data_IF_425228606446
#
_entry.id   IF_425228606446
#
_cell.length_a   1.000
_cell.length_b   1.000
_cell.length_c   1.000
_cell.angle_alpha   90.00
_cell.angle_beta   90.00
_cell.angle_gamma   90.00
#
_symmetry.space_group_name_H-M   'P 1'
#
loop_
_entity.id
_entity.type
_entity.pdbx_description
1 polymer ?
#
# COMPACT_ATOMS: atom_id res chain seq x y z
N UNK A 1 -48.29 -2.02 27.98
CA UNK A 1 -47.75 -3.10 28.31
C UNK A 1 -48.18 -3.98 27.62
N UNK A 2 -47.68 -5.16 27.56
CA UNK A 2 -48.60 -6.83 27.52
C UNK A 2 -49.33 -7.42 25.81
N UNK A 3 -48.31 -8.09 25.54
CA UNK A 3 -49.17 -9.16 24.76
C UNK A 3 -49.88 -9.33 23.28
N UNK A 4 -49.84 -9.77 22.62
CA UNK A 4 -49.42 -11.14 21.56
C UNK A 4 -48.61 -11.47 20.72
N UNK A 5 -48.17 -12.68 20.97
CA UNK A 5 -48.49 -14.23 20.66
C UNK A 5 -49.36 -14.38 19.04
N UNK A 6 -48.50 -14.81 18.44
CA UNK A 6 -49.23 -15.69 17.13
C UNK A 6 -47.85 -15.74 16.03
N UNK A 7 -47.19 -16.52 16.05
CA UNK A 7 -47.28 -17.73 15.16
C UNK A 7 -47.37 -17.64 13.33
N UNK A 8 -46.17 -18.26 12.93
CA UNK A 8 -46.53 -19.40 11.51
C UNK A 8 -45.68 -18.14 10.30
N UNK A 9 -45.38 -18.79 9.29
CA UNK A 9 -45.06 -20.13 9.13
C UNK A 9 -43.93 -20.67 8.41
N UNK A 10 -42.96 -21.62 7.93
CA UNK A 10 -42.13 -22.01 7.01
C UNK A 10 -42.71 -22.02 5.75
N UNK A 11 -41.63 -21.67 4.92
CA UNK A 11 -41.07 -22.43 3.68
C UNK A 11 -39.93 -22.86 2.95
N UNK A 12 -39.17 -23.55 3.50
CA UNK A 12 -38.05 -23.93 2.78
C UNK A 12 -38.22 -24.20 0.91
N UNK A 13 -37.29 -23.81 -0.02
CA UNK A 13 -36.78 -24.62 -1.00
C UNK A 13 -35.48 -24.63 -1.14
N UNK A 14 -35.41 -26.25 -1.44
CA UNK A 14 -34.29 -27.30 -1.72
C UNK A 14 -33.88 -26.59 -3.44
N UNK A 15 -32.75 -26.73 -3.94
CA UNK A 15 -31.93 -27.64 -4.99
C UNK A 15 -30.26 -27.52 -4.53
N UNK A 16 -29.96 -28.80 -4.07
CA UNK A 16 -28.27 -29.39 -4.67
C UNK A 16 -28.68 -30.19 -5.55
N UNK A 17 -27.52 -30.29 -6.87
CA UNK A 17 -26.81 -31.22 -6.82
C UNK A 17 -25.50 -31.26 -7.51
N UNK A 18 -24.26 -31.49 -6.71
CA UNK A 18 -23.14 -32.31 -7.07
C UNK A 18 -22.44 -32.20 -8.47
N UNK A 19 -21.22 -31.66 -8.14
CA UNK A 19 -19.87 -32.30 -8.60
C UNK A 19 -20.33 -33.39 -10.32
N UNK A 20 -19.81 -32.44 -11.23
CA UNK A 20 -18.93 -32.70 -12.28
C UNK A 20 -17.95 -32.15 -12.61
N UNK A 21 -16.52 -33.12 -12.62
CA UNK A 21 -14.88 -32.99 -12.71
C UNK A 21 -15.36 -32.99 -14.17
N UNK A 22 -14.32 -32.31 -15.32
CA UNK A 22 -13.42 -32.27 -15.92
C UNK A 22 -12.89 -30.86 -16.93
N UNK A 23 -11.49 -31.04 -16.26
CA UNK A 23 -10.50 -30.86 -16.82
C UNK A 23 -10.76 -30.32 -18.74
N UNK A 24 -10.08 -28.99 -18.65
CA UNK A 24 -9.02 -28.66 -20.15
C UNK A 24 -8.19 -27.44 -19.63
N UNK A 25 -7.15 -26.88 -19.85
CA UNK A 25 -5.71 -26.40 -20.42
C UNK A 25 -6.58 -25.32 -21.25
N UNK A 26 -5.77 -24.02 -20.74
CA UNK A 26 -4.89 -23.08 -21.74
C UNK A 26 -5.17 -21.77 -20.71
N UNK A 27 -3.70 -21.28 -21.03
CA UNK A 27 -3.08 -19.89 -19.87
C UNK A 27 -3.70 -18.35 -20.41
N UNK A 28 -4.18 -17.69 -19.27
CA UNK A 28 -4.35 -16.39 -19.79
C UNK A 28 -3.25 -15.47 -19.23
N UNK A 29 -3.26 -14.92 -19.95
CA UNK A 29 -1.70 -13.78 -20.08
C UNK A 29 -2.39 -13.35 -19.23
N UNK A 30 -1.56 -12.43 -18.03
CA UNK A 30 -1.92 -10.55 -17.64
C UNK A 30 -1.97 -9.76 -18.83
N UNK A 31 -3.41 -9.38 -18.92
CA UNK A 31 -3.68 -8.43 -19.43
C UNK A 31 -3.01 -6.67 -18.78
N UNK A 32 -1.89 -6.25 -19.21
CA UNK A 32 -1.66 -4.72 -19.11
C UNK A 32 -2.79 -3.50 -18.92
N UNK A 33 -3.37 -2.90 -18.38
CA UNK A 33 -4.03 -1.93 -18.95
C UNK A 33 -3.30 -0.84 -20.04
N UNK A 34 -3.92 -0.88 -21.14
CA UNK A 34 -3.66 -0.69 -22.48
C UNK A 34 -2.81 1.11 -22.25
N UNK A 35 -1.52 0.64 -22.80
CA UNK A 35 -0.65 1.98 -22.54
C UNK A 35 -0.72 2.71 -23.51
N UNK A 36 -1.32 3.95 -24.32
CA UNK A 36 -1.25 4.68 -25.27
C UNK A 36 -0.16 4.33 -26.24
N UNK A 37 0.33 3.61 -27.19
CA UNK A 37 1.54 4.01 -27.82
C UNK A 37 1.31 4.70 -29.21
N UNK A 38 2.13 5.64 -28.55
CA UNK A 38 2.37 7.10 -30.00
C UNK A 38 3.89 6.21 -30.78
N UNK A 39 3.31 6.57 -32.00
CA UNK A 39 4.66 5.56 -32.67
C UNK A 39 5.67 6.49 -32.89
N UNK A 40 6.28 6.46 -32.94
CA UNK A 40 8.25 6.68 -32.61
C UNK A 40 8.32 7.04 -34.76
N UNK A 41 8.43 8.40 -34.69
CA UNK A 41 8.87 9.07 -36.33
C UNK A 41 10.42 8.66 -36.23
N UNK A 42 10.72 7.84 -37.23
CA UNK A 42 12.50 7.56 -37.60
C UNK A 42 12.98 8.66 -38.17
N UNK A 43 14.86 8.45 -38.08
CA UNK A 43 15.16 10.23 -37.25
C UNK A 43 16.16 10.47 -38.33
N UNK A 44 16.36 11.74 -38.29
CA UNK A 44 17.29 12.87 -38.93
C UNK A 44 19.09 12.37 -38.05
N UNK A 45 19.47 11.51 -40.00
CA UNK A 45 20.78 11.21 -39.52
C UNK A 45 21.83 12.40 -38.91
N UNK A 46 22.62 12.06 -38.40
CA UNK A 46 24.28 12.97 -38.51
C UNK A 46 24.84 11.90 -38.28
N UNK A 47 26.18 12.07 -38.92
CA UNK A 47 27.22 11.39 -39.31
C UNK A 47 28.30 10.92 -38.26
N UNK A 48 28.91 9.72 -38.55
CA UNK A 48 29.64 8.69 -37.64
C UNK A 48 31.30 9.82 -37.97
N UNK A 49 31.83 10.10 -36.38
CA UNK A 49 33.10 8.88 -36.03
C UNK A 49 34.33 9.41 -35.28
N UNK A 50 35.17 8.80 -34.80
CA UNK A 50 35.69 7.46 -34.45
C UNK A 50 35.71 7.03 -33.14
N UNK A 51 35.74 5.49 -32.87
CA UNK A 51 36.24 4.68 -31.48
C UNK A 51 37.63 5.38 -31.03
N UNK A 52 38.12 5.10 -29.95
CA UNK A 52 39.32 4.63 -29.08
C UNK A 52 39.01 3.05 -28.13
N UNK A 53 40.06 2.69 -28.94
CA UNK A 53 39.73 1.13 -28.00
C UNK A 53 40.75 1.44 -27.07
N UNK A 54 40.45 1.36 -25.51
CA UNK A 54 41.57 0.71 -24.47
C UNK A 54 41.46 -0.61 -24.25
N UNK A 55 42.26 -1.74 -23.67
CA UNK A 55 42.47 -2.46 -23.49
C UNK A 55 42.19 -3.35 -22.18
N UNK A 56 41.60 -4.50 -22.30
CA UNK A 56 41.51 -5.63 -21.05
C UNK A 56 43.14 -6.09 -20.83
N UNK A 57 43.39 -6.14 -19.61
CA UNK A 57 44.43 -6.94 -19.27
C UNK A 57 44.75 -6.85 -17.54
N UNK A 58 45.04 -8.11 -16.72
CA UNK A 58 45.25 -8.34 -15.87
C UNK A 58 45.66 -7.46 -14.52
N UNK A 59 44.90 -7.96 -13.22
CA UNK A 59 45.75 -8.46 -12.25
C UNK A 59 45.26 -9.58 -11.42
N UNK A 60 44.89 -11.06 -11.90
CA UNK A 60 44.41 -11.97 -10.94
C UNK A 60 45.35 -12.12 -9.73
N UNK A 61 45.21 -11.93 -8.41
CA UNK A 61 45.83 -12.22 -7.09
C UNK A 61 45.33 -13.44 -6.61
N UNK A 62 46.01 -14.62 -6.96
CA UNK A 62 46.22 -15.66 -6.46
C UNK A 62 46.02 -15.85 -4.70
N UNK A 63 45.08 -16.37 -4.50
CA UNK A 63 44.71 -16.82 -2.58
C UNK A 63 44.13 -18.56 -3.23
N UNK A 64 45.19 -19.48 -3.05
CA UNK A 64 44.66 -20.54 -2.66
C UNK A 64 44.61 -21.34 -0.98
N UNK A 65 44.13 -22.06 -0.76
CA UNK A 65 43.80 -22.46 0.73
C UNK A 65 44.65 -23.12 1.77
N UNK A 66 44.33 -22.85 2.66
CA UNK A 66 44.85 -23.92 3.84
C UNK A 66 43.90 -25.05 4.75
N UNK A 67 43.26 -25.22 4.68
CA UNK A 67 43.01 -26.95 5.46
C UNK A 67 42.75 -26.49 6.81
N UNK A 68 41.33 -27.01 7.62
CA UNK A 68 40.89 -27.78 8.56
C UNK A 68 42.03 -28.05 9.72
N UNK A 69 41.46 -27.93 11.30
CA UNK A 69 40.43 -28.75 12.12
C UNK A 69 40.37 -27.94 13.29
N UNK A 70 39.87 -28.67 14.32
CA UNK A 70 38.60 -28.00 14.79
C UNK A 70 38.79 -27.23 16.85
N UNK A 71 38.00 -26.79 16.92
CA UNK A 71 37.58 -26.34 18.28
C UNK A 71 36.07 -25.84 18.49
N UNK A 72 35.75 -26.93 19.03
CA UNK A 72 34.42 -26.35 19.72
C UNK A 72 34.09 -25.55 20.70
N UNK A 73 33.69 -24.17 20.75
CA UNK A 73 33.42 -23.81 21.84
C UNK A 73 32.41 -23.38 21.77
N UNK A 74 31.53 -23.84 22.99
CA UNK A 74 29.88 -23.63 22.89
C UNK A 74 29.95 -22.26 23.57
N UNK A 75 29.30 -21.32 22.39
CA UNK A 75 28.50 -20.04 23.38
C UNK A 75 26.84 -19.88 23.63
N UNK A 76 27.21 -20.65 24.75
CA UNK A 76 26.06 -19.88 25.67
C UNK A 76 24.56 -19.45 25.33
N UNK A 77 23.68 -19.97 26.02
CA UNK A 77 22.12 -19.49 25.76
C UNK A 77 21.62 -18.91 26.75
N UNK A 78 22.35 -18.03 27.24
CA UNK A 78 21.82 -17.63 28.94
C UNK A 78 21.73 -16.03 28.92
N UNK A 79 21.65 -15.07 27.89
CA UNK A 79 21.75 -14.07 28.03
C UNK A 79 20.37 -13.42 27.68
N UNK A 80 19.22 -13.79 27.31
CA UNK A 80 18.11 -12.85 27.25
C UNK A 80 17.35 -12.79 28.13
N UNK A 81 16.90 -11.48 28.63
CA UNK A 81 15.58 -11.07 29.73
C UNK A 81 14.22 -11.90 29.55
N UNK A 82 13.82 -12.07 31.21
CA UNK A 82 12.41 -13.27 31.33
C UNK A 82 11.75 -12.35 30.46
N UNK A 83 10.50 -13.34 29.84
CA UNK A 83 9.75 -12.68 29.57
C UNK A 83 8.49 -13.23 30.67
N UNK A 84 7.32 -12.53 30.34
CA UNK A 84 5.99 -12.64 30.76
C UNK A 84 4.86 -12.36 29.94
N UNK A 85 3.69 -12.84 30.38
CA UNK A 85 2.93 -14.02 30.42
C UNK A 85 2.31 -14.46 29.16
N UNK A 86 1.40 -15.70 28.62
CA UNK A 86 0.54 -15.64 27.44
C UNK A 86 -0.35 -15.59 28.25
N UNK A 87 -1.87 -14.90 27.01
CA UNK A 87 -3.19 -14.75 27.51
C UNK A 87 -3.40 -13.26 28.00
N UNK A 88 -3.80 -12.63 27.20
CA UNK A 88 -5.39 -11.35 27.02
C UNK A 88 -5.70 -11.43 25.57
N UNK A 89 -6.41 -12.08 25.87
CA UNK A 89 -8.38 -12.21 25.51
C UNK A 89 -8.76 -10.77 24.61
N UNK A 90 -9.07 -11.07 23.22
CA UNK A 90 -10.09 -10.21 22.41
C UNK A 90 -10.31 -9.00 23.94
N UNK A 91 -9.91 -7.84 23.55
CA UNK A 91 -10.73 -6.89 23.71
C UNK A 91 -11.69 -6.46 23.25
N UNK A 92 -12.62 -6.78 23.57
CA UNK A 92 -14.02 -6.62 23.02
C UNK A 92 -14.24 -4.76 23.08
N UNK A 93 -13.63 -3.87 23.26
CA UNK A 93 -13.67 -2.64 23.31
C UNK A 93 -13.17 -1.19 22.00
N UNK A 94 -13.44 -2.53 20.96
CA UNK A 94 -13.50 -1.32 19.60
C UNK A 94 -14.70 -1.07 19.00
N UNK A 95 -16.21 -1.49 20.13
CA UNK A 95 -17.53 -0.85 19.82
C UNK A 95 -17.44 0.67 20.02
N UNK A 96 -17.05 1.28 19.05
CA UNK A 96 -17.39 2.55 19.09
C UNK A 96 -15.83 3.61 18.13
N UNK A 97 -14.70 3.37 17.83
CA UNK A 97 -13.41 4.16 17.77
C UNK A 97 -13.26 3.95 16.12
N UNK A 98 -14.21 3.28 15.29
CA UNK A 98 -14.06 3.68 13.81
C UNK A 98 -13.20 5.12 13.29
N UNK A 99 -13.00 5.38 12.52
CA UNK A 99 -11.82 6.04 11.85
C UNK A 99 -12.77 7.26 10.78
N UNK A 100 -14.15 5.93 10.50
CA UNK A 100 -15.07 6.24 9.68
C UNK A 100 -16.65 6.38 10.18
N UNK A 101 -17.22 6.87 10.00
CA UNK A 101 -18.25 7.08 11.04
C UNK A 101 -18.97 6.15 9.69
N UNK A 102 -19.85 5.29 9.84
CA UNK A 102 -21.44 4.62 8.82
C UNK A 102 -22.00 6.21 8.77
N UNK A 103 -22.24 6.18 6.79
CA UNK A 103 -22.44 7.84 5.69
C UNK A 103 -24.02 7.34 6.48
N UNK A 104 -24.76 8.21 8.07
CA UNK A 104 -26.28 8.66 7.35
C UNK A 104 -26.46 9.63 6.87
N UNK A 105 -26.84 9.53 5.95
CA UNK A 105 -27.90 10.76 5.51
C UNK A 105 -29.01 10.01 4.63
N UNK A 106 -29.59 8.90 4.74
CA UNK A 106 -30.84 8.81 4.26
C UNK A 106 -31.99 8.42 5.08
N UNK A 107 -32.41 9.58 5.19
CA UNK A 107 -33.82 9.65 5.71
C UNK A 107 -34.89 9.06 5.25
N UNK A 108 -35.16 7.40 5.76
CA UNK A 108 -36.12 6.68 5.32
C UNK A 108 -36.32 5.33 4.94
N UNK A 109 -35.60 4.45 5.01
CA UNK A 109 -35.59 3.11 4.70
C UNK A 109 -34.06 1.92 5.79
N UNK A 110 -34.66 1.62 7.20
CA UNK A 110 -33.68 0.78 7.90
C UNK A 110 -33.68 -0.53 6.84
N UNK A 111 -32.52 -0.61 5.93
CA UNK A 111 -32.14 -1.52 5.76
C UNK A 111 -30.94 -2.10 7.09
N UNK A 112 -31.19 -3.32 7.34
CA UNK A 112 -30.30 -3.49 8.46
C UNK A 112 -28.88 -3.91 7.57
N UNK A 113 -27.92 -3.09 7.41
CA UNK A 113 -26.29 -3.23 7.52
C UNK A 113 -25.54 -3.16 8.53
N UNK A 114 -25.57 -4.66 8.66
CA UNK A 114 -24.64 -4.79 9.69
C UNK A 114 -23.30 -4.45 9.80
N UNK A 115 -22.47 -4.11 10.62
CA UNK A 115 -21.04 -3.66 10.48
C UNK A 115 -20.36 -4.85 10.00
N UNK A 116 -20.53 -5.57 8.65
CA UNK A 116 -19.98 -6.91 8.54
C UNK A 116 -19.30 -6.91 7.26
N UNK A 117 -19.71 -5.08 6.70
CA UNK A 117 -19.27 -5.23 5.32
C UNK A 117 -18.43 -3.99 4.93
N UNK A 118 -17.57 -3.77 6.10
CA UNK A 118 -16.59 -2.59 5.81
C UNK A 118 -15.01 -3.88 5.78
N UNK A 119 -14.15 -4.08 4.34
CA UNK A 119 -13.13 -4.04 4.03
C UNK A 119 -11.87 -4.29 5.00
N UNK A 120 -11.35 -4.30 5.62
CA UNK A 120 -10.13 -3.89 6.14
C UNK A 120 -9.03 -4.88 5.41
N UNK A 121 -7.67 -4.82 5.23
CA UNK A 121 -6.94 -5.27 4.44
C UNK A 121 -5.91 -6.27 5.69
N UNK A 122 -6.32 -5.66 7.35
CA UNK A 122 -5.20 -6.09 8.29
C UNK A 122 -6.46 -6.90 9.34
N UNK A 123 -7.26 -7.38 9.44
CA UNK A 123 -8.50 -8.11 10.02
C UNK A 123 -7.73 -9.82 10.06
N UNK A 124 -6.70 -9.81 9.37
CA UNK A 124 -6.13 -11.23 9.56
C UNK A 124 -4.57 -11.28 9.86
N UNK A 125 -3.82 -9.59 10.05
CA UNK A 125 -2.55 -9.60 10.77
C UNK A 125 -2.10 -10.14 12.02
N UNK A 126 -1.86 -11.25 12.13
CA UNK A 126 -1.62 -11.28 13.77
C UNK A 126 -0.07 -11.18 13.94
N UNK A 127 0.75 -11.06 15.05
CA UNK A 127 1.95 -10.97 15.23
C UNK A 127 2.23 -11.94 16.74
N UNK A 128 3.02 -12.60 16.03
CA UNK A 128 2.90 -14.39 17.08
C UNK A 128 4.96 -14.29 17.18
N UNK A 129 5.38 -15.00 18.24
CA UNK A 129 6.87 -15.01 18.25
C UNK A 129 7.46 -15.40 17.33
N UNK A 130 8.99 -15.59 16.68
CA UNK A 130 9.41 -15.98 15.51
C UNK A 130 9.65 -17.75 16.05
N UNK A 131 9.41 -18.08 16.55
CA UNK A 131 8.99 -19.59 16.75
C UNK A 131 7.86 -19.74 16.00
N UNK A 132 6.50 -19.75 16.83
CA UNK A 132 5.46 -19.78 16.42
C UNK A 132 5.30 -19.45 14.95
N UNK A 133 5.59 -18.26 14.63
CA UNK A 133 5.67 -17.35 13.11
C UNK A 133 6.17 -18.46 12.27
N UNK A 134 7.62 -18.75 12.69
CA UNK A 134 8.33 -20.07 11.98
C UNK A 134 6.95 -21.17 11.99
N UNK A 135 6.71 -21.69 12.70
CA UNK A 135 5.75 -22.89 12.43
C UNK A 135 4.14 -22.66 11.65
N UNK A 136 3.76 -21.36 11.91
CA UNK A 136 2.51 -21.30 11.31
C UNK A 136 2.17 -20.86 9.89
N UNK A 137 3.96 -19.96 9.43
CA UNK A 137 3.94 -19.52 8.19
C UNK A 137 4.34 -21.15 7.16
N UNK A 138 5.33 -22.08 8.18
CA UNK A 138 4.91 -24.03 7.63
C UNK A 138 3.58 -24.45 7.64
N UNK A 139 2.96 -23.72 8.18
CA UNK A 139 1.36 -24.57 7.70
C UNK A 139 0.56 -23.40 7.01
N UNK A 140 0.44 -22.68 6.87
CA UNK A 140 0.18 -22.01 6.06
C UNK A 140 0.51 -21.98 4.36
N UNK A 141 -0.66 -22.41 3.43
CA UNK A 141 -0.25 -22.64 1.97
C UNK A 141 -0.46 -21.55 1.33
N UNK A 142 0.65 -20.79 1.17
CA UNK A 142 0.56 -19.59 0.30
C UNK A 142 -0.32 -19.47 -0.63
N UNK A 143 -0.51 -20.74 -1.72
CA UNK A 143 -1.39 -20.53 -2.23
C UNK A 143 -2.96 -20.54 -2.20
N UNK A 144 -3.15 -21.44 -1.24
CA UNK A 144 -4.71 -21.21 -0.47
C UNK A 144 -4.92 -19.65 -0.45
N UNK A 145 -3.88 -19.05 0.50
CA UNK A 145 -4.01 -17.73 0.80
C UNK A 145 -4.12 -16.22 -0.33
N UNK A 146 -3.63 -17.08 -0.90
CA UNK A 146 -3.10 -16.61 -2.58
C UNK A 146 -4.53 -16.58 -3.52
N UNK A 147 -5.44 -17.98 -3.60
CA UNK A 147 -6.62 -17.80 -4.04
C UNK A 147 -7.62 -16.98 -3.19
N UNK A 148 -7.35 -16.82 -1.97
CA UNK A 148 -8.40 -16.53 -1.03
C UNK A 148 -8.65 -15.04 -0.91
N UNK A 149 -7.44 -13.90 -1.28
CA UNK A 149 -7.09 -13.17 -1.82
C UNK A 149 -7.69 -12.62 -3.33
N UNK A 150 -7.31 -13.64 -3.69
CA UNK A 150 -7.86 -13.21 -5.27
C UNK A 150 -9.64 -13.22 -5.35
N UNK A 151 -10.27 -14.27 -4.49
CA UNK A 151 -11.28 -13.94 -4.82
C UNK A 151 -11.86 -12.95 -4.00
N UNK A 152 -11.44 -11.99 -2.76
CA UNK A 152 -11.44 -10.88 -2.15
C UNK A 152 -11.44 -10.02 -3.10
N UNK A 153 -10.67 -9.96 -4.33
CA UNK A 153 -10.27 -8.65 -5.04
C UNK A 153 -11.31 -8.39 -6.15
N UNK A 154 -11.83 -9.81 -6.47
CA UNK A 154 -13.48 -9.99 -7.08
C UNK A 154 -14.25 -9.29 -6.50
N UNK A 155 -15.03 -9.71 -5.65
CA UNK A 155 -15.61 -9.24 -4.87
C UNK A 155 -15.89 -7.27 -4.47
N UNK A 156 -14.51 -7.05 -3.96
CA UNK A 156 -14.29 -5.93 -4.33
C UNK A 156 -14.38 -5.15 -5.33
N UNK A 157 -14.03 -5.61 -6.71
CA UNK A 157 -14.32 -5.28 -7.91
C UNK A 157 -16.03 -4.95 -8.18
N UNK A 158 -16.12 -5.90 -7.88
CA UNK A 158 -17.88 -6.11 -8.10
C UNK A 158 -18.63 -5.26 -6.96
N UNK A 159 -17.89 -4.76 -6.03
CA UNK A 159 -18.05 -3.51 -5.18
C UNK A 159 -17.77 -2.11 -6.02
N UNK A 160 -17.15 -2.18 -7.10
CA UNK A 160 -16.74 -0.98 -7.62
C UNK A 160 -15.55 -0.48 -7.24
N UNK A 161 -14.53 -1.31 -6.82
CA UNK A 161 -13.11 -0.41 -6.06
C UNK A 161 -12.80 -0.43 -7.63
N UNK A 162 -11.55 0.37 -7.38
CA UNK A 162 -10.69 0.39 -8.67
C UNK A 162 -9.63 -0.79 -8.78
N UNK A 163 -9.34 -0.69 -9.76
CA UNK A 163 -8.20 -1.69 -10.06
C UNK A 163 -7.12 -1.44 -9.13
N UNK A 164 -6.34 0.49 -9.01
CA UNK A 164 -5.54 0.60 -8.70
C UNK A 164 -5.81 0.18 -6.68
N UNK A 165 -6.93 0.38 -6.36
CA UNK A 165 -7.41 0.28 -5.03
C UNK A 165 -7.28 -1.63 -4.41
N UNK A 166 -7.78 -1.76 -5.37
CA UNK A 166 -7.73 -3.86 -5.20
C UNK A 166 -6.54 -4.38 -4.94
N UNK A 167 -5.45 -3.62 -6.12
CA UNK A 167 -4.36 -3.92 -5.84
C UNK A 167 -3.50 -3.59 -4.63
N UNK A 168 -3.64 -2.67 -4.16
CA UNK A 168 -2.91 -1.78 -2.93
C UNK A 168 -3.75 -3.00 -1.96
N UNK A 169 -4.75 -3.35 -1.66
CA UNK A 169 -6.02 -3.71 -0.82
C UNK A 169 -5.19 -5.23 -0.67
N UNK A 170 -4.73 -6.04 -1.89
CA UNK A 170 -4.38 -7.14 -1.99
C UNK A 170 -2.88 -6.94 -1.70
N UNK A 171 -2.02 -6.47 -2.10
CA UNK A 171 -0.50 -6.48 -1.60
C UNK A 171 -0.62 -6.05 -0.36
N UNK A 172 -1.11 -5.24 0.62
CA UNK A 172 -1.31 -4.79 1.94
C UNK A 172 -1.29 -6.38 2.59
N UNK A 173 -2.85 -6.87 2.24
CA UNK A 173 -2.83 -8.27 2.65
C UNK A 173 -2.13 -9.39 2.59
N UNK A 174 -1.09 -9.45 1.29
CA UNK A 174 0.15 -10.57 1.10
C UNK A 174 1.38 -10.02 1.70
N UNK A 175 1.58 -8.66 2.20
CA UNK A 175 2.55 -8.16 3.13
C UNK A 175 3.46 -9.12 4.36
N UNK A 176 2.73 -10.37 4.23
CA UNK A 176 3.61 -11.46 5.30
C UNK A 176 3.78 -12.56 4.81
N UNK A 177 3.45 -12.79 3.32
CA UNK A 177 3.35 -13.96 2.33
C UNK A 177 4.03 -14.11 1.13
N UNK A 178 4.90 -12.68 1.06
CA UNK A 178 5.27 -12.46 0.16
C UNK A 178 6.82 -12.07 0.12
N UNK A 179 7.94 -12.14 -0.67
CA UNK A 179 9.19 -11.67 -0.60
C UNK A 179 8.73 -9.48 -1.20
N UNK A 180 8.82 -9.20 0.07
CA UNK A 180 9.02 -7.58 -0.52
C UNK A 180 10.03 -6.57 -0.55
N UNK A 181 11.65 -7.11 0.28
CA UNK A 181 12.75 -7.10 0.01
C UNK A 181 13.86 -7.47 -1.09
N UNK A 182 14.53 -6.55 -1.67
CA UNK A 182 15.77 -7.21 -2.31
C UNK A 182 16.57 -8.07 -1.24
N UNK A 183 17.59 -9.36 -1.22
CA UNK A 183 18.15 -10.07 -0.15
C UNK A 183 19.36 -9.59 0.00
N UNK A 184 19.90 -8.30 -0.75
CA UNK A 184 21.35 -7.78 -0.62
C UNK A 184 20.62 -6.88 0.99
N UNK A 185 19.75 -7.11 1.81
CA UNK A 185 19.41 -6.32 2.60
C UNK A 185 19.17 -6.81 4.04
N UNK A 186 19.52 -8.31 3.95
CA UNK A 186 18.85 -9.47 4.99
C UNK A 186 19.87 -9.08 6.25
N UNK A 187 21.07 -8.36 5.93
CA UNK A 187 21.51 -8.13 7.14
C UNK A 187 21.17 -6.77 7.61
N UNK A 188 20.75 -5.68 7.23
CA UNK A 188 20.70 -4.03 7.43
C UNK A 188 18.89 -4.29 7.91
N UNK A 189 18.72 -5.79 8.31
CA UNK A 189 17.18 -5.84 9.04
C UNK A 189 17.19 -6.90 9.60
N UNK A 190 17.67 -7.65 10.51
CA UNK A 190 17.66 -8.54 11.13
C UNK A 190 16.59 -8.65 11.71
N UNK A 191 15.74 -7.93 12.10
CA UNK A 191 14.38 -8.16 12.63
C UNK A 191 13.17 -8.55 11.90
N UNK A 192 13.31 -8.40 10.19
CA UNK A 192 12.37 -9.10 9.28
C UNK A 192 12.57 -10.28 8.75
N UNK A 193 11.63 -11.28 9.27
CA UNK A 193 11.98 -12.16 8.74
C UNK A 193 12.47 -12.73 7.34
N UNK A 194 13.40 -13.88 7.01
CA UNK A 194 13.99 -14.10 5.83
C UNK A 194 13.29 -14.54 4.70
N UNK A 195 12.26 -14.89 4.90
CA UNK A 195 11.03 -14.87 3.68
C UNK A 195 10.64 -14.00 3.15
N UNK A 196 10.46 -12.80 3.42
CA UNK A 196 10.67 -11.39 2.59
C UNK A 196 11.27 -11.06 1.51
N UNK A 197 12.66 -11.70 1.90
CA UNK A 197 13.70 -11.41 0.90
C UNK A 197 14.07 -12.16 -0.05
N UNK A 198 14.28 -11.40 -1.63
CA UNK A 198 14.54 -12.42 -2.46
C UNK A 198 15.99 -11.62 -3.49
N UNK A 199 16.43 -12.75 -3.93
CA UNK A 199 17.34 -12.34 -5.32
C UNK A 199 16.24 -11.56 -6.40
N UNK A 200 15.36 -12.02 -6.24
CA UNK A 200 14.75 -11.54 -8.13
C UNK A 200 13.68 -10.32 -7.67
N UNK A 201 14.43 -9.22 -8.10
CA UNK A 201 14.52 -8.08 -7.32
C UNK A 201 12.99 -7.57 -8.30
N UNK A 202 12.55 -8.03 -9.24
CA UNK A 202 11.28 -8.44 -9.78
C UNK A 202 9.72 -8.55 -8.65
N UNK A 203 10.17 -9.27 -7.87
CA UNK A 203 9.44 -9.64 -7.04
C UNK A 203 9.79 -8.71 -5.73
N UNK A 204 10.64 -7.86 -5.48
CA UNK A 204 10.93 -7.08 -4.37
C UNK A 204 10.08 -5.95 -4.80
N UNK A 205 8.98 -5.44 -3.63
CA UNK A 205 8.33 -4.48 -4.48
C UNK A 205 9.06 -3.19 -3.64
N UNK A 206 9.52 -3.28 -1.95
CA UNK A 206 10.07 -2.00 -1.48
C UNK A 206 11.25 -2.25 -2.04
N UNK A 207 11.91 -1.57 -3.10
CA UNK A 207 13.77 -1.49 -3.63
C UNK A 207 13.14 0.14 -4.07
N UNK A 208 15.14 0.66 -4.36
CA UNK A 208 14.97 1.89 -4.89
C UNK A 208 14.11 1.60 -6.45
N UNK A 209 14.31 3.04 -6.84
CA UNK A 209 13.81 2.76 -8.64
C UNK A 209 14.54 3.72 -9.20
N UNK A 210 15.39 4.57 -8.63
CA UNK A 210 16.78 5.44 -9.13
C UNK A 210 17.79 5.82 -8.11
N UNK A 211 17.24 5.49 -7.08
CA UNK A 211 18.75 5.88 -5.67
C UNK A 211 18.97 4.85 -5.29
N UNK A 212 20.04 5.13 -4.28
CA UNK A 212 20.86 4.04 -3.77
C UNK A 212 20.28 2.89 -2.81
N UNK A 213 20.30 1.83 -2.63
CA UNK A 213 20.36 0.95 -1.44
C UNK A 213 20.48 1.38 -0.36
N UNK A 214 21.70 1.98 0.31
CA UNK A 214 21.68 2.92 1.25
C UNK A 214 20.67 3.84 1.75
N UNK A 215 20.49 4.67 0.87
CA UNK A 215 19.30 5.74 1.06
C UNK A 215 17.47 5.38 1.12
N UNK A 216 17.38 3.81 0.82
CA UNK A 216 16.43 3.27 1.07
C UNK A 216 16.06 2.64 1.74
N UNK A 217 17.13 1.91 2.18
CA UNK A 217 17.20 1.03 3.95
C UNK A 217 17.04 2.21 4.72
N UNK A 218 17.62 3.68 4.90
CA UNK A 218 17.84 4.38 5.79
C UNK A 218 16.27 4.41 5.47
N UNK A 219 15.82 5.08 4.55
CA UNK A 219 14.53 5.22 4.74
C UNK A 219 13.11 4.67 5.43
N UNK A 220 13.96 3.45 5.24
CA UNK A 220 12.59 2.55 5.85
C UNK A 220 13.19 2.36 7.39
N UNK A 221 14.07 1.96 7.64
CA UNK A 221 14.77 2.10 9.10
C UNK A 221 14.19 3.00 9.72
N UNK A 222 13.91 4.87 9.28
CA UNK A 222 13.60 5.37 10.68
C UNK A 222 11.70 5.07 9.85
N UNK A 223 11.39 4.45 9.38
CA UNK A 223 9.91 4.11 9.47
C UNK A 223 9.52 2.78 10.74
N UNK A 224 10.21 1.92 10.44
CA UNK A 224 11.03 0.91 11.75
C UNK A 224 10.17 1.18 13.45
N UNK A 225 11.39 2.62 13.42
CA UNK A 225 11.23 3.50 14.75
C UNK A 225 10.24 4.26 15.21
N UNK A 226 9.25 4.39 14.13
CA UNK A 226 8.03 5.00 13.81
C UNK A 226 7.19 4.76 15.29
N UNK A 227 6.79 3.46 15.88
CA UNK A 227 5.91 2.73 16.84
C UNK A 227 6.84 3.32 17.86
N UNK A 228 7.82 3.31 18.00
CA UNK A 228 8.64 3.54 19.35
C UNK A 228 8.45 4.78 20.22
N UNK A 229 8.72 5.70 18.61
CA UNK A 229 8.35 7.33 18.86
C UNK A 229 6.47 7.53 19.26
N UNK A 230 5.58 6.90 18.25
CA UNK A 230 4.43 7.01 18.73
C UNK A 230 3.76 6.47 20.14
N UNK A 231 4.32 5.67 20.64
CA UNK A 231 4.18 5.28 22.00
C UNK A 231 5.19 5.38 23.06
N UNK A 232 6.52 6.07 22.45
CA UNK A 232 6.88 7.08 23.70
C UNK A 232 6.33 8.64 23.82
N UNK A 233 5.51 8.82 22.82
CA UNK A 233 4.79 10.58 22.91
C UNK A 233 3.58 10.19 23.46
N UNK A 234 2.99 8.98 23.13
CA UNK A 234 1.82 8.59 24.22
C UNK A 234 2.30 8.77 25.92
N UNK A 235 3.21 7.87 26.18
CA UNK A 235 3.56 7.57 27.29
C UNK A 235 4.10 8.92 28.43
N UNK A 236 5.06 9.57 27.49
CA UNK A 236 5.80 10.83 28.25
C UNK A 236 4.49 11.91 27.97
N UNK A 237 3.84 12.05 27.41
CA UNK A 237 2.65 13.08 27.19
C UNK A 237 3.36 14.24 26.86
N UNK A 238 4.22 13.41 25.43
CA UNK A 238 5.19 14.81 24.79
C UNK A 238 4.54 15.85 24.15
N UNK A 239 4.83 16.86 24.11
CA UNK A 239 4.08 17.99 23.38
C UNK A 239 3.93 18.05 21.57
N UNK A 240 4.61 16.86 21.14
CA UNK A 240 4.37 15.94 20.02
C UNK A 240 3.44 15.26 19.95
N UNK A 241 2.28 15.01 19.16
CA UNK A 241 1.16 13.94 19.39
C UNK A 241 2.01 12.85 19.13
N UNK A 242 1.39 11.36 18.96
CA UNK A 242 1.62 10.20 18.34
C UNK A 242 0.98 10.35 16.93
N UNK A 243 -0.28 11.60 16.61
CA UNK A 243 -0.26 11.59 14.81
C UNK A 243 0.31 12.48 14.34
N UNK A 244 1.22 13.63 14.91
CA UNK A 244 2.35 14.46 14.60
C UNK A 244 3.41 13.28 14.22
N UNK A 245 3.68 12.32 15.05
CA UNK A 245 4.89 11.42 14.76
C UNK A 245 4.40 10.90 13.13
N UNK A 246 3.30 10.04 13.38
CA UNK A 246 2.61 9.36 12.03
C UNK A 246 2.79 10.44 10.85
N UNK A 247 2.24 11.55 10.84
CA UNK A 247 2.54 12.30 9.74
C UNK A 247 3.67 13.23 9.60
N UNK A 248 4.44 13.18 10.53
CA UNK A 248 6.01 13.23 9.93
C UNK A 248 6.55 11.95 9.50
N UNK A 249 6.46 10.93 9.61
CA UNK A 249 7.06 9.31 9.07
C UNK A 249 6.36 9.21 8.02
N UNK A 250 5.21 9.82 7.50
CA UNK A 250 4.75 9.92 6.34
C UNK A 250 5.31 10.75 5.01
N UNK A 251 5.39 11.91 5.82
CA UNK A 251 6.22 13.04 4.82
C UNK A 251 7.63 12.77 4.88
N UNK A 252 7.99 11.99 5.73
CA UNK A 252 9.82 12.41 5.39
C UNK A 252 9.39 10.53 4.42
N UNK A 253 9.02 9.66 4.48
CA UNK A 253 9.16 8.88 3.69
C UNK A 253 8.99 8.90 2.20
N UNK A 254 7.21 9.49 2.12
CA UNK A 254 7.21 9.91 0.72
C UNK A 254 7.95 11.05 0.08
N UNK A 255 8.46 11.86 0.85
CA UNK A 255 9.84 12.95 0.09
C UNK A 255 10.41 12.10 -0.70
N UNK A 256 11.20 11.21 0.40
CA UNK A 256 12.41 10.16 -0.04
C UNK A 256 11.83 9.37 -1.86
N UNK A 257 10.81 9.00 -1.08
CA UNK A 257 10.01 7.73 -2.40
C UNK A 257 10.17 8.70 -3.76
N UNK A 258 9.44 9.86 -3.24
CA UNK A 258 8.95 10.75 -4.57
C UNK A 258 10.33 11.24 -5.45
N UNK A 259 11.02 11.46 -4.86
CA UNK A 259 12.90 11.95 -5.18
C UNK A 259 12.96 11.27 -5.58
N UNK A 260 13.02 9.55 -5.05
CA UNK A 260 13.60 8.25 -5.49
C UNK A 260 13.05 7.56 -6.94
N UNK A 261 12.03 7.91 -7.16
CA UNK A 261 11.32 7.76 -8.36
C UNK A 261 11.31 8.77 -8.91
N UNK A 262 11.99 10.11 -9.32
CA UNK A 262 12.32 11.21 -9.84
C UNK A 262 10.87 12.14 -10.64
N UNK A 263 10.41 11.61 -9.58
CA UNK A 263 8.18 12.31 -9.76
C UNK A 263 8.28 13.23 -8.73
N UNK A 264 9.05 13.73 -8.06
CA UNK A 264 9.08 14.88 -7.03
C UNK A 264 8.15 16.33 -7.51
N UNK A 265 8.94 16.66 -8.77
CA UNK A 265 8.14 17.66 -9.35
C UNK A 265 6.80 17.93 -9.83
N UNK A 266 6.20 16.89 -10.15
CA UNK A 266 4.98 16.07 -10.06
C UNK A 266 3.94 16.15 -9.12
N UNK A 267 4.70 15.40 -7.96
CA UNK A 267 4.18 15.11 -6.42
C UNK A 267 3.58 16.33 -6.18
N UNK A 268 4.79 17.60 -6.03
CA UNK A 268 4.31 18.88 -5.76
C UNK A 268 3.20 19.97 -6.05
N UNK A 269 2.13 18.70 -7.23
CA UNK A 269 1.57 19.67 -7.82
C UNK A 269 0.25 19.37 -7.97
N UNK A 270 0.54 17.67 -8.35
CA UNK A 270 -0.29 16.26 -8.69
C UNK A 270 -0.17 15.36 -7.86
N UNK A 271 -0.35 15.49 -6.53
CA UNK A 271 -0.12 14.16 -5.56
C UNK A 271 -1.29 13.12 -5.86
N UNK A 272 -1.08 11.73 -5.33
CA UNK A 272 -1.64 10.73 -5.80
C UNK A 272 -2.53 10.93 -4.14
N UNK A 273 -2.55 11.21 -3.11
CA UNK A 273 -3.04 10.74 -1.58
C UNK A 273 -2.74 12.60 -1.03
N UNK A 274 -3.46 12.75 0.21
CA UNK A 274 -3.60 13.94 1.34
C UNK A 274 -3.22 12.91 2.12
N UNK A 275 -2.50 13.47 3.43
CA UNK A 275 -2.26 13.01 5.12
C UNK A 275 -3.52 14.07 5.75
N UNK A 276 -4.33 13.64 6.89
CA UNK A 276 -5.30 14.38 7.52
C UNK A 276 -4.79 13.49 8.69
N UNK A 277 -4.17 14.72 9.94
CA UNK A 277 -3.81 14.34 10.86
C UNK A 277 -5.13 15.22 11.85
N UNK A 278 -5.78 14.51 12.81
CA UNK A 278 -6.31 15.11 13.96
C UNK A 278 -6.11 14.46 15.40
N UNK A 279 -6.75 15.47 17.14
CA UNK A 279 -6.55 14.95 17.97
C UNK A 279 -7.75 14.35 18.48
N UNK A 280 -7.26 13.21 19.09
CA UNK A 280 -8.28 12.17 19.48
C UNK A 280 -9.52 12.47 20.16
N UNK A 281 -9.87 13.99 20.86
CA UNK A 281 -10.83 14.44 21.11
C UNK A 281 -11.77 15.38 19.80
N UNK A 282 -11.16 15.01 18.18
CA UNK A 282 -11.63 15.72 17.50
C UNK A 282 -12.50 14.24 16.67
N UNK A 283 -14.02 14.34 16.86
CA UNK A 283 -14.81 13.19 16.35
C UNK A 283 -14.13 12.52 14.47
N UNK A 284 -14.34 11.46 14.07
CA UNK A 284 -13.59 11.05 13.58
C UNK A 284 -14.37 11.64 12.03
N UNK A 285 -15.53 11.70 12.14
CA UNK A 285 -16.56 12.16 10.69
C UNK A 285 -15.58 13.49 10.37
N UNK A 286 -15.07 14.54 11.61
CA UNK A 286 -14.73 15.92 10.89
C UNK A 286 -13.19 15.60 10.07
N UNK A 287 -12.73 14.40 10.64
CA UNK A 287 -11.04 14.20 9.73
C UNK A 287 -12.09 13.63 8.57
N UNK A 288 -13.00 12.70 8.54
CA UNK A 288 -13.62 12.11 7.14
C UNK A 288 -14.18 13.21 6.07
N UNK A 289 -14.81 14.16 6.42
CA UNK A 289 -15.38 15.41 5.88
C UNK A 289 -14.12 16.04 4.87
N UNK A 290 -13.20 16.83 6.00
CA UNK A 290 -11.77 17.34 6.01
C UNK A 290 -10.94 16.22 4.58
N UNK A 291 -10.88 15.11 4.63
CA UNK A 291 -10.36 14.26 3.60
C UNK A 291 -11.43 14.33 2.44
N UNK A 292 -12.29 13.98 2.69
CA UNK A 292 -13.04 14.18 1.51
C UNK A 292 -13.19 15.27 0.70
N UNK A 293 -13.04 16.57 1.43
CA UNK A 293 -12.84 17.62 0.81
C UNK A 293 -11.64 18.20 -0.02
N UNK A 294 -10.40 17.18 0.40
CA UNK A 294 -9.11 17.50 0.12
C UNK A 294 -9.03 16.66 -1.31
N UNK A 295 -9.61 15.35 -1.32
CA UNK A 295 -9.83 14.49 -2.10
C UNK A 295 -10.64 14.99 -3.78
N UNK A 296 -11.64 15.90 -3.42
CA UNK A 296 -12.18 16.20 -4.41
C UNK A 296 -11.60 16.98 -4.70
N UNK A 297 -11.10 18.39 -4.20
CA UNK A 297 -10.04 19.47 -4.84
C UNK A 297 -8.81 18.49 -5.74
N UNK A 298 -7.83 17.47 -5.13
CA UNK A 298 -7.91 16.98 -5.63
C UNK A 298 -7.80 15.64 -7.12
N UNK A 299 -9.32 15.53 -7.13
CA UNK A 299 -9.64 14.49 -7.72
C UNK A 299 -10.07 16.29 -9.16
N UNK A 300 -10.23 17.20 -9.12
CA UNK A 300 -10.79 18.40 -10.09
C UNK A 300 -9.66 18.82 -10.29
N UNK A 301 -8.08 18.86 -9.85
CA UNK A 301 -7.32 18.88 -10.39
C UNK A 301 -6.37 17.99 -11.39
N UNK A 302 -6.82 16.80 -11.10
CA UNK A 302 -6.57 15.66 -11.57
C UNK A 302 -7.16 15.65 -13.43
N UNK A 303 -8.36 15.71 -13.04
CA UNK A 303 -9.33 15.69 -14.11
C UNK A 303 -8.99 17.15 -15.08
N UNK A 304 -8.50 18.01 -15.00
CA UNK A 304 -8.04 19.24 -15.28
C UNK A 304 -7.13 19.10 -15.91
N UNK A 305 -6.06 18.50 -15.13
CA UNK A 305 -4.39 18.20 -15.74
C UNK A 305 -4.35 17.31 -16.62
N UNK A 306 -5.13 16.15 -17.05
CA UNK A 306 -5.46 15.43 -18.28
C UNK A 306 -6.54 15.34 -19.35
N UNK A 307 -6.72 16.70 -18.63
CA UNK A 307 -7.87 17.42 -20.01
C UNK A 307 -8.83 16.82 -20.55
N UNK A 308 -9.59 15.75 -19.38
CA UNK A 308 -10.28 15.02 -19.63
C UNK A 308 -11.80 15.50 -20.30
N UNK A 309 -12.29 16.63 -20.18
CA UNK A 309 -13.28 17.32 -20.80
C UNK A 309 -12.88 17.84 -22.55
N UNK A 310 -11.55 18.05 -22.27
CA UNK A 310 -11.29 18.35 -24.15
C UNK A 310 -10.99 17.26 -24.64
N UNK A 311 -10.73 15.76 -24.07
CA UNK A 311 -10.76 15.09 -24.75
C UNK A 311 -11.99 14.42 -25.15
N UNK A 312 -12.68 14.70 -24.27
CA UNK A 312 -14.68 14.27 -24.83
C UNK A 312 -15.24 14.80 -25.38
N UNK A 313 -15.19 16.04 -25.31
CA UNK A 313 -15.39 17.24 -26.39
C UNK A 313 -14.89 17.07 -27.81
N UNK A 314 -13.56 16.69 -27.81
CA UNK A 314 -12.55 16.20 -29.19
C UNK A 314 -13.31 15.02 -29.84
N UNK A 315 -14.13 13.94 -28.92
CA UNK A 315 -14.54 12.46 -29.62
C UNK A 315 -13.70 11.58 -29.36
N UNK A 316 -12.67 12.01 -28.71
CA UNK A 316 -10.88 11.29 -28.72
C UNK A 316 -11.63 9.57 -28.24
N UNK A 317 -10.68 8.83 -29.14
CA UNK A 317 -11.52 7.22 -29.08
C UNK A 317 -11.25 6.77 -27.50
N UNK A 318 -9.50 7.07 -26.83
CA UNK A 318 -9.48 6.97 -25.75
C UNK A 318 -9.52 8.37 -24.90
N UNK A 319 -10.38 8.16 -23.70
CA UNK A 319 -10.23 9.27 -22.65
C UNK A 319 -9.72 9.06 -21.58
N UNK A 320 -8.69 9.66 -21.43
CA UNK A 320 -8.21 9.21 -19.73
C UNK A 320 -8.80 9.80 -18.47
N UNK A 321 -8.48 8.46 -18.12
CA UNK A 321 -9.45 8.86 -16.31
C UNK A 321 -8.71 9.06 -15.11
N UNK A 322 -9.48 10.12 -14.49
CA UNK A 322 -8.28 10.27 -13.25
C UNK A 322 -7.82 9.06 -12.55
N UNK A 323 -6.63 9.19 -12.15
CA UNK A 323 -6.24 8.22 -11.22
C UNK A 323 -7.14 7.74 -9.65
N UNK A 324 -7.02 6.87 -9.32
CA UNK A 324 -7.12 6.30 -7.95
C UNK A 324 -6.59 7.51 -6.85
N UNK A 325 -6.99 7.88 -6.25
CA UNK A 325 -6.71 9.10 -5.25
C UNK A 325 -7.19 8.49 -3.60
N UNK A 326 -6.25 8.85 -2.51
CA UNK A 326 -6.24 7.68 -1.98
C UNK A 326 -5.82 8.71 -0.35
N UNK A 327 -5.86 8.20 0.51
CA UNK A 327 -5.72 9.14 2.00
C UNK A 327 -5.38 8.09 3.16
N UNK A 328 -4.26 9.54 3.81
CA UNK A 328 -4.30 8.28 5.20
C UNK A 328 -4.63 9.79 6.04
N UNK A 329 -5.67 9.58 6.82
CA UNK A 329 -5.86 9.65 8.38
C UNK A 329 -5.34 8.78 9.43
N UNK A 330 -4.82 9.80 10.31
CA UNK A 330 -4.54 9.69 11.42
C UNK A 330 -4.98 10.07 12.88
N UNK A 331 -5.79 9.83 14.04
CA UNK A 331 -5.32 10.13 15.08
C UNK A 331 -4.84 8.83 15.77
N UNK A 332 -4.70 10.01 17.45
CA UNK A 332 -3.90 9.37 17.86
C UNK A 332 -2.42 8.39 17.56
N UNK A 333 -2.51 7.37 17.99
CA UNK A 333 -1.87 5.97 17.30
C UNK A 333 -2.50 5.61 16.33
N UNK A 334 -3.20 5.77 16.15
CA UNK A 334 -4.30 4.38 14.90
C UNK A 334 -4.08 5.99 13.82
N UNK A 335 -3.58 5.02 12.54
CA UNK A 335 -3.73 5.51 11.13
C UNK A 335 -4.44 4.39 10.36
N UNK A 336 -4.79 5.17 9.26
CA UNK A 336 -5.80 4.27 8.58
C UNK A 336 -5.73 4.98 6.69
N UNK A 337 -5.34 4.17 6.08
CA UNK A 337 -6.00 3.82 4.42
C UNK A 337 -7.21 3.91 3.86
N UNK A 338 -7.03 5.03 2.85
CA UNK A 338 -8.65 5.12 2.38
C UNK A 338 -8.16 5.21 0.66
N UNK A 339 -9.29 4.66 0.14
CA UNK A 339 -9.93 5.23 -1.51
C UNK A 339 -10.55 6.30 -1.30
N UNK A 340 -10.49 6.91 -2.64
CA UNK A 340 -11.82 8.23 -3.01
C UNK A 340 -12.43 7.61 -3.86
N UNK A 341 -14.08 6.98 -3.26
CA UNK A 341 -14.65 7.04 -4.71
C UNK A 341 -15.59 8.68 -5.15
N UNK A 342 -15.08 8.88 -6.01
CA UNK A 342 -16.14 10.42 -6.56
C UNK A 342 -17.06 9.88 -6.99
N UNK A 343 -18.45 11.07 -7.17
CA UNK A 343 -19.42 11.12 -6.82
C UNK A 343 -19.80 10.00 -8.34
N UNK A 344 -21.52 9.70 -8.40
CA UNK A 344 -21.34 8.88 -9.48
C UNK A 344 -22.93 9.09 -10.00
N UNK A 345 -23.49 8.59 -11.17
CA UNK A 345 -24.93 8.40 -11.29
C UNK A 345 -25.84 7.69 -10.31
N UNK A 346 -25.75 7.03 -9.72
CA UNK A 346 -25.80 5.91 -8.66
C UNK A 346 -25.19 6.09 -6.90
N UNK A 347 -24.58 6.99 -6.54
CA UNK A 347 -24.71 7.70 -5.32
C UNK A 347 -23.33 9.28 -5.68
N UNK A 348 -25.02 10.22 -5.01
CA UNK A 348 -24.50 11.59 -5.56
C UNK A 348 -23.51 12.28 -4.80
N UNK A 349 -23.18 11.41 -3.61
CA UNK A 349 -22.31 11.89 -2.53
C UNK A 349 -21.15 11.55 -2.51
N UNK A 350 -19.77 11.51 -2.59
CA UNK A 350 -18.24 11.16 -3.12
C UNK A 350 -18.00 10.77 -1.37
N UNK A 351 -17.55 9.29 -1.85
CA UNK A 351 -17.13 8.03 -0.51
C UNK A 351 -15.97 8.29 -0.28
N UNK A 352 -15.46 7.93 0.90
CA UNK A 352 -13.91 6.92 1.54
C UNK A 352 -14.05 5.79 1.85
N UNK A 353 -13.61 5.40 1.02
CA UNK A 353 -13.65 3.12 1.42
C UNK A 353 -12.37 3.15 1.82
N UNK A 354 -12.40 2.43 3.22
CA UNK A 354 -10.86 1.86 4.48
C UNK A 354 -10.74 0.61 3.20
N UNK A 355 -9.40 0.79 3.26
CA UNK A 355 -8.52 0.10 2.73
C UNK A 355 -8.03 -0.58 4.31
N UNK A 356 -7.25 -0.08 4.62
CA UNK A 356 -6.58 -0.66 6.41
C UNK A 356 -6.68 0.06 7.04
N UNK A 357 -6.41 -0.63 8.46
CA UNK A 357 -6.49 0.25 9.72
C UNK A 357 -5.46 -0.06 10.71
N UNK A 358 -4.42 0.63 10.97
CA UNK A 358 -3.14 0.21 11.80
C UNK A 358 -3.41 0.98 13.00
N UNK A 359 -2.85 0.42 14.09
CA UNK A 359 -2.75 1.06 15.54
C UNK A 359 -1.50 0.85 16.07
N UNK A 360 -0.65 2.03 16.11
CA UNK A 360 0.96 1.86 16.62
C UNK A 360 1.37 1.88 18.04
N UNK A 361 -0.08 1.74 18.72
CA UNK A 361 -0.21 1.34 20.06
C UNK A 361 0.39 0.47 20.53
N UNK A 362 0.27 -0.99 20.08
CA UNK A 362 0.20 -2.23 19.85
C UNK A 362 1.65 -2.85 19.33
N UNK A 363 2.44 -3.24 20.48
CA UNK A 363 3.65 -3.40 20.37
C UNK A 363 4.25 -5.28 19.51
N UNK A 364 4.90 -4.93 19.38
CA UNK A 364 4.93 -6.21 17.78
C UNK A 364 4.65 -5.95 16.69
N UNK A 365 3.90 -5.18 16.44
CA UNK A 365 3.17 -4.83 15.27
C UNK A 365 4.31 -3.87 14.34
N UNK A 366 5.54 -3.21 14.68
CA UNK A 366 6.13 -2.12 14.68
C UNK A 366 6.47 -2.36 12.78
N UNK A 367 7.06 -3.46 12.45
CA UNK A 367 8.14 -4.15 11.76
C UNK A 367 6.34 -3.80 10.36
N UNK A 368 5.65 -4.49 10.58
CA UNK A 368 4.34 -4.79 9.64
C UNK A 368 3.87 -3.82 9.23
N UNK A 369 3.11 -2.83 10.27
CA UNK A 369 2.95 -1.81 10.01
C UNK A 369 3.65 -0.64 9.12
N UNK A 370 4.89 -0.71 9.75
CA UNK A 370 5.90 -0.02 8.58
C UNK A 370 5.80 -0.46 7.31
N UNK A 371 6.25 -1.80 6.96
CA UNK A 371 5.60 -2.51 5.41
C UNK A 371 4.60 -1.95 4.99
N UNK A 372 3.53 -1.93 5.61
CA UNK A 372 2.27 -1.63 5.28
C UNK A 372 2.58 0.42 4.27
N UNK A 373 3.43 1.10 5.43
CA UNK A 373 3.45 2.62 5.23
C UNK A 373 4.51 2.71 3.71
N UNK A 374 5.30 1.82 3.59
CA UNK A 374 5.94 1.48 2.47
C UNK A 374 5.79 0.93 1.32
N UNK A 375 4.96 0.15 1.24
CA UNK A 375 3.92 -0.48 0.08
C UNK A 375 2.91 0.42 -0.04
N UNK A 376 2.30 0.98 0.74
CA UNK A 376 1.37 2.04 0.03
C UNK A 376 2.21 3.55 -0.66
N UNK A 377 3.28 3.97 -0.09
CA UNK A 377 3.87 5.17 -0.63
C UNK A 377 4.85 4.86 -1.89
N UNK A 378 4.95 3.55 -1.34
CA UNK A 378 5.86 2.86 -3.19
C UNK A 378 4.88 2.73 -4.40
N UNK A 379 4.09 2.06 -3.86
CA UNK A 379 2.68 2.19 -4.73
C UNK A 379 2.50 3.88 -5.44
N UNK A 380 2.48 4.27 -4.43
CA UNK A 380 1.54 5.92 -5.04
C UNK A 380 3.39 6.23 -6.06
N UNK A 381 4.68 6.21 -5.43
CA UNK A 381 5.93 6.60 -6.33
C UNK A 381 5.57 5.46 -7.84
N UNK A 382 5.47 4.39 -7.58
CA UNK A 382 5.20 3.38 -8.94
C UNK A 382 4.47 3.96 -9.68
N UNK A 383 3.31 4.45 -9.28
CA UNK A 383 1.89 4.70 -9.73
C UNK A 383 1.61 6.41 -10.60
N UNK A 384 2.78 7.07 -9.83
CA UNK A 384 3.44 7.98 -10.73
C UNK A 384 4.02 8.23 -11.33
N UNK A 385 4.90 7.54 -11.52
CA UNK A 385 6.06 7.31 -12.80
C UNK A 385 5.11 6.67 -14.38
N UNK A 386 4.39 5.79 -14.14
CA UNK A 386 2.98 5.44 -14.88
C UNK A 386 3.06 6.74 -15.77
N UNK A 387 1.86 7.42 -14.74
CA UNK A 387 1.30 8.53 -14.92
C UNK A 387 1.85 10.03 -15.57
N UNK A 388 3.37 9.34 -15.38
CA UNK A 388 3.99 10.79 -16.28
C UNK A 388 4.39 10.85 -17.46
N UNK A 389 4.30 9.23 -18.17
CA UNK A 389 3.82 9.26 -19.55
C UNK A 389 2.41 10.06 -20.01
N UNK A 390 1.20 9.86 -19.56
CA UNK A 390 0.09 10.51 -19.64
C UNK A 390 -0.13 11.97 -19.78
N UNK A 391 0.70 12.21 -18.74
CA UNK A 391 0.61 14.03 -18.46
C UNK A 391 1.61 14.35 -20.35
N UNK A 392 0.96 15.38 -20.28
CA UNK A 392 1.57 16.37 -21.51
C UNK A 392 3.07 17.07 -21.08
N UNK A 393 3.82 16.97 -21.34
CA UNK A 393 5.24 17.91 -21.07
C UNK A 393 4.89 19.36 -21.26
N UNK A 394 4.74 20.04 -20.27
CA UNK A 394 4.94 21.80 -20.89
C UNK A 394 5.80 21.85 -21.99
N UNK A 395 5.27 22.79 -23.01
CA UNK A 395 5.70 22.85 -24.20
C UNK A 395 6.63 24.04 -23.37
N UNK A 396 8.43 23.87 -23.22
CA UNK A 396 8.98 24.85 -23.07
C UNK A 396 8.99 26.10 -24.42
N UNK A 397 7.88 26.79 -24.45
CA UNK A 397 8.23 27.97 -25.05
C UNK A 397 9.60 28.58 -25.09
N UNK A 398 10.38 27.86 -25.71
CA UNK A 398 11.32 28.36 -26.12
C UNK A 398 11.36 29.60 -27.08
N UNK A 399 10.84 30.97 -26.42
CA UNK A 399 10.52 32.40 -27.06
C UNK A 399 11.87 32.13 -27.37
N UNK A 400 12.77 32.14 -28.54
CA UNK A 400 13.77 32.38 -28.88
C UNK A 400 13.96 34.40 -29.11
N UNK A 401 14.82 34.43 -28.05
CA UNK A 401 15.02 36.08 -27.78
C UNK A 401 15.42 36.56 -29.24
N UNK A 402 14.71 37.70 -30.00
CA UNK A 402 15.26 37.87 -31.26
C UNK A 402 16.40 38.67 -31.79
N UNK A 403 16.65 38.77 -30.14
CA UNK A 403 18.21 39.65 -30.39
C UNK A 403 19.25 39.17 -29.67
N UNK A 404 19.75 38.09 -30.50
CA UNK A 404 20.93 37.13 -30.32
C UNK A 404 22.15 36.54 -31.83
#
# INVERSE_FOLDING_TARGET
MAFLRGITNHLWNYVSPRKTQQKREKPFAFKKPAIPIRNPTPPKELETAPARQISLEAHATKQEPRSDSPQQVDFDAMLLPPSPPASAMLSEDLEGDTLLTESHNSVGVKVGGSSADEWDANEETMVVDDGTYMEQHKKIDIEIERVRRDQQGRDLRDAGWSEDAVFLFQKLGMRGFEPLLPISWINDFETVPEDLFTEKLDKAFIKPAFGTDYSAQNALNRLFDLGGFVRDAWHTRAKRTPAFHIGKAVKAYTKWAMKDGRVDHLWARLPLFHTVTFSRHVHPSVGEEKMIEKLGRLHELWYEALQIEQAEQRGDIIVPEVPTLYGITASHSVMAFVSYAPPTEMKEQPQLRLIAMFDFAKEGYDVWNSLAMAIFIIHCRNRMTQLTECLSEPEVSTEEDPDL
#
